data_IF_217503463470
#
_entry.id   IF_217503463470
#
_cell.length_a   1.000
_cell.length_b   1.000
_cell.length_c   1.000
_cell.angle_alpha   90.00
_cell.angle_beta   90.00
_cell.angle_gamma   90.00
#
_symmetry.space_group_name_H-M   'P 1'
#
loop_
_entity.id
_entity.type
_entity.pdbx_description
1 polymer ?
#
# COMPACT_ATOMS: atom_id res chain seq x y z
N UNK A 1 -7.67 12.51 -4.90
CA UNK A 1 -8.23 11.11 -5.71
C UNK A 1 -9.67 11.69 -6.06
N UNK A 2 -9.99 11.94 -7.35
CA UNK A 2 -11.02 12.00 -8.54
C UNK A 2 -10.09 11.76 -9.86
N UNK A 3 -10.79 10.38 -11.10
CA UNK A 3 -11.76 9.91 -10.91
C UNK A 3 -11.25 8.75 -11.73
N UNK A 4 -12.55 7.40 -11.43
CA UNK A 4 -12.30 6.43 -12.64
C UNK A 4 -13.51 5.61 -12.04
N UNK A 5 -13.28 4.45 -10.97
CA UNK A 5 -14.74 4.04 -10.15
C UNK A 5 -15.32 4.75 -9.28
N UNK A 6 -15.01 6.07 -8.90
CA UNK A 6 -14.90 6.75 -7.57
C UNK A 6 -15.72 7.93 -7.71
N UNK A 7 -16.68 7.97 -6.94
CA UNK A 7 -18.10 8.90 -7.19
C UNK A 7 -17.47 10.05 -5.78
N UNK A 8 -17.18 11.12 -6.82
CA UNK A 8 -16.97 12.43 -5.25
C UNK A 8 -15.47 12.61 -5.14
N UNK A 9 -14.79 12.83 -4.23
CA UNK A 9 -13.58 13.92 -4.04
C UNK A 9 -13.03 12.95 -2.41
N UNK A 10 -12.13 12.04 -3.18
CA UNK A 10 -11.05 11.47 -1.81
C UNK A 10 -9.73 12.23 -1.38
N UNK A 11 -9.50 12.68 -0.04
CA UNK A 11 -7.91 13.44 0.10
C UNK A 11 -7.41 12.36 0.62
N UNK A 12 -6.09 12.29 0.38
CA UNK A 12 -5.16 11.06 0.09
C UNK A 12 -4.90 11.50 2.31
N UNK A 13 -4.48 10.29 3.04
CA UNK A 13 -4.00 10.60 4.50
C UNK A 13 -2.61 9.87 4.87
N UNK A 14 -2.27 8.82 4.07
CA UNK A 14 -1.39 8.34 4.69
C UNK A 14 -0.94 7.09 3.07
N UNK A 15 0.48 6.97 2.98
CA UNK A 15 0.59 5.85 2.30
C UNK A 15 1.64 4.71 3.29
N UNK A 16 1.43 3.41 3.18
CA UNK A 16 1.96 2.04 3.66
C UNK A 16 2.56 1.00 2.96
N UNK A 17 3.02 0.41 3.21
CA UNK A 17 3.57 -0.94 2.16
C UNK A 17 3.60 -1.92 2.86
N UNK A 18 3.30 -3.21 2.32
CA UNK A 18 3.20 -4.69 2.71
C UNK A 18 4.35 -5.16 1.80
N UNK A 19 5.59 -6.28 2.34
CA UNK A 19 6.68 -6.93 1.79
C UNK A 19 6.86 -8.40 2.31
N UNK A 20 7.41 -9.23 2.14
CA UNK A 20 8.03 -9.76 1.95
C UNK A 20 9.26 -10.41 2.87
N UNK A 21 9.59 -11.60 3.69
CA UNK A 21 11.22 -12.16 3.73
C UNK A 21 12.15 -11.97 3.22
N UNK A 22 11.38 -12.17 1.83
CA UNK A 22 12.60 -12.47 0.23
C UNK A 22 12.11 -11.94 -0.96
N UNK A 23 12.70 -11.72 -2.08
CA UNK A 23 12.11 -11.76 -3.05
C UNK A 23 11.12 -13.22 -3.85
N UNK A 24 10.00 -13.01 -4.56
CA UNK A 24 8.76 -13.31 -4.91
C UNK A 24 7.88 -13.20 -4.14
N UNK A 25 8.05 -13.04 -2.73
CA UNK A 25 6.45 -12.97 -2.76
C UNK A 25 6.37 -11.24 -1.27
N UNK A 26 5.39 -10.73 -0.94
CA UNK A 26 5.24 -9.96 -0.16
C UNK A 26 4.25 -9.13 -0.29
N UNK A 27 3.52 -9.10 -1.90
CA UNK A 27 2.40 -8.62 -2.26
C UNK A 27 1.19 -8.97 -1.48
N UNK A 28 0.01 -8.22 -0.81
CA UNK A 28 -1.61 -8.75 -0.66
C UNK A 28 -2.22 -9.22 -1.53
N UNK A 29 -2.54 -8.74 -2.87
CA UNK A 29 -3.04 -9.04 -4.05
C UNK A 29 -2.07 -9.90 -4.73
N UNK A 30 -3.09 -10.85 -5.62
CA UNK A 30 -1.75 -11.67 -6.65
C UNK A 30 -2.83 -11.32 -8.07
N UNK A 31 -2.31 -11.56 -9.03
CA UNK A 31 -2.62 -11.54 -10.22
C UNK A 31 -2.20 -12.56 -10.93
N UNK A 32 -3.50 -14.02 -11.46
CA UNK A 32 -3.25 -15.01 -12.14
C UNK A 32 -2.35 -15.57 -11.19
N UNK A 33 -2.48 -15.80 -9.84
CA UNK A 33 -1.71 -16.44 -8.52
C UNK A 33 -0.05 -15.95 -8.20
N UNK A 34 0.44 -15.28 -9.55
CA UNK A 34 1.47 -14.47 -9.55
C UNK A 34 1.55 -13.43 -8.27
N UNK A 35 2.76 -13.64 -7.12
CA UNK A 35 2.80 -12.54 -6.20
C UNK A 35 3.50 -11.97 -6.62
N UNK A 36 4.26 -10.28 -6.21
CA UNK A 36 4.95 -9.52 -6.35
C UNK A 36 5.91 -9.39 -4.32
N UNK A 37 6.89 -8.68 -4.83
CA UNK A 37 7.68 -8.42 -3.41
C UNK A 37 6.99 -7.74 -2.33
N UNK A 38 6.57 -6.37 -2.80
CA UNK A 38 5.79 -5.52 -2.41
C UNK A 38 4.84 -5.44 -2.66
N UNK A 39 4.10 -4.22 -1.83
CA UNK A 39 2.66 -3.79 -2.41
C UNK A 39 2.89 -2.49 -1.71
N UNK A 40 2.38 -1.36 -2.10
CA UNK A 40 2.31 0.07 -1.41
C UNK A 40 0.35 0.24 -1.81
N UNK A 41 0.24 0.91 -0.30
CA UNK A 41 -1.37 1.37 -0.73
C UNK A 41 -1.08 2.79 -0.06
N UNK A 42 -1.53 3.56 -1.04
CA UNK A 42 -2.02 4.81 -0.76
C UNK A 42 -3.53 5.02 -0.55
N UNK A 43 -3.62 5.58 1.04
CA UNK A 43 -5.21 5.53 1.60
C UNK A 43 -5.60 6.90 1.63
N UNK A 44 -6.55 7.09 1.11
CA UNK A 44 -7.65 7.98 0.66
C UNK A 44 -8.91 8.17 1.64
N UNK A 45 -9.83 8.94 1.64
CA UNK A 45 -10.76 8.97 2.88
C UNK A 45 -11.93 9.62 1.48
N UNK A 46 -12.83 9.36 1.21
CA UNK A 46 -14.19 10.37 1.18
C UNK A 46 -14.43 11.55 1.82
N UNK A 47 -14.11 12.95 0.84
CA UNK A 47 -13.99 14.19 1.97
C UNK A 47 -15.85 14.53 2.09
N UNK A 48 -16.84 13.53 1.60
CA UNK A 48 -18.02 14.02 1.40
C UNK A 48 -18.63 13.56 3.23
N UNK A 49 -18.11 12.86 3.78
CA UNK A 49 -18.25 12.37 5.08
C UNK A 49 -17.66 13.38 6.16
N UNK A 50 -16.52 14.30 5.69
CA UNK A 50 -16.53 15.35 6.48
C UNK A 50 -14.97 15.41 7.66
N UNK A 51 -15.03 14.02 7.64
CA UNK A 51 -13.41 12.92 8.80
C UNK A 51 -13.68 11.70 7.98
N UNK A 52 -12.31 11.12 8.61
CA UNK A 52 -11.15 9.70 8.06
C UNK A 52 -12.55 8.68 9.16
N UNK A 53 -12.50 9.07 10.45
CA UNK A 53 -12.67 8.45 11.28
C UNK A 53 -14.74 7.81 11.08
N UNK A 54 -15.46 9.25 10.28
CA UNK A 54 -16.93 8.98 10.03
C UNK A 54 -17.02 8.27 8.46
N UNK A 55 -15.92 8.26 7.40
CA UNK A 55 -16.02 7.89 6.15
C UNK A 55 -15.59 6.42 6.81
N UNK A 56 -14.98 5.49 7.27
CA UNK A 56 -14.28 4.22 7.34
C UNK A 56 -15.81 3.45 7.93
N UNK A 57 -17.35 3.92 8.43
CA UNK A 57 -18.43 3.28 8.47
C UNK A 57 -19.09 3.19 6.97
N UNK A 58 -18.56 4.05 6.25
CA UNK A 58 -19.33 3.67 4.84
C UNK A 58 -18.66 2.94 3.54
N UNK A 59 -19.50 1.84 2.64
CA UNK A 59 -18.85 1.60 2.02
C UNK A 59 -17.47 1.93 1.05
N UNK A 60 -17.95 3.28 0.57
CA UNK A 60 -17.23 4.01 -0.36
C UNK A 60 -16.45 5.02 0.69
N UNK A 61 -16.33 4.86 1.66
CA UNK A 61 -15.50 5.44 2.82
C UNK A 61 -14.07 6.04 2.71
N UNK A 62 -13.43 5.23 2.23
CA UNK A 62 -11.83 4.77 1.54
C UNK A 62 -11.79 4.35 0.27
N UNK A 63 -10.46 5.27 -0.83
CA UNK A 63 -10.40 4.87 -1.52
C UNK A 63 -8.80 4.45 -1.62
N UNK A 64 -8.04 3.31 -1.71
CA UNK A 64 -6.91 2.62 -1.68
C UNK A 64 -6.32 2.89 -3.21
N UNK A 65 -5.24 3.25 -3.51
CA UNK A 65 -4.48 3.09 -4.65
C UNK A 65 -3.08 1.65 -4.39
N UNK A 66 -3.56 1.17 -5.17
CA UNK A 66 -2.79 -0.28 -4.80
C UNK A 66 -1.64 -0.43 -6.13
N UNK A 67 -0.12 -0.44 -5.57
CA UNK A 67 1.05 -0.62 -6.56
C UNK A 67 1.74 -1.81 -6.33
N UNK A 68 2.10 -2.82 -7.42
CA UNK A 68 2.91 -3.48 -7.02
C UNK A 68 4.50 -2.80 -7.14
N UNK A 69 5.29 -3.33 -6.12
CA UNK A 69 6.41 -3.48 -6.30
C UNK A 69 7.71 -5.21 -6.67
N UNK A 70 8.38 -4.91 -8.10
CA UNK A 70 9.22 -5.69 -8.09
C UNK A 70 10.57 -5.64 -7.99
N UNK A 71 11.70 -6.31 -8.22
CA UNK A 71 12.49 -5.96 -8.08
C UNK A 71 13.62 -5.90 -9.49
N UNK A 72 13.98 -4.77 -9.72
CA UNK A 72 14.91 -4.41 -10.84
C UNK A 72 15.29 -2.78 -10.91
N UNK A 73 15.33 -2.27 -11.39
CA UNK A 73 16.23 -0.78 -11.16
C UNK A 73 15.54 -0.43 -9.78
N UNK A 74 16.84 0.45 -9.40
CA UNK A 74 16.32 1.38 -8.09
C UNK A 74 15.13 2.39 -8.68
N UNK A 75 14.46 3.32 -7.74
CA UNK A 75 12.85 3.94 -7.95
C UNK A 75 13.82 5.07 -6.89
N UNK A 76 14.78 6.29 -7.88
CA UNK A 76 14.82 7.18 -7.27
C UNK A 76 13.92 8.12 -6.29
N UNK A 77 12.44 8.38 -6.62
CA UNK A 77 11.64 9.05 -5.93
C UNK A 77 11.03 8.50 -4.56
N UNK A 78 11.95 6.67 -4.27
CA UNK A 78 11.50 6.16 -2.99
C UNK A 78 12.47 6.09 -2.10
N UNK A 79 13.60 6.70 -2.54
CA UNK A 79 15.07 7.23 -2.00
C UNK A 79 14.66 8.08 -0.57
N UNK A 80 14.30 8.78 -1.00
CA UNK A 80 13.56 9.45 0.42
C UNK A 80 13.15 9.35 1.54
N UNK A 81 12.21 8.03 0.97
CA UNK A 81 11.76 7.08 2.27
C UNK A 81 12.84 6.30 2.71
N UNK A 82 13.25 5.66 1.71
CA UNK A 82 14.40 4.59 2.37
C UNK A 82 15.30 4.86 3.67
N UNK A 83 16.22 6.77 3.32
CA UNK A 83 16.57 7.33 4.09
C UNK A 83 15.82 7.84 5.31
N UNK A 84 14.66 7.86 5.34
CA UNK A 84 13.81 8.33 6.24
C UNK A 84 13.41 6.94 7.31
N UNK A 85 13.56 5.59 6.82
CA UNK A 85 13.46 4.38 7.79
C UNK A 85 14.56 4.48 8.56
N UNK A 86 16.25 5.11 8.42
CA UNK A 86 17.08 4.77 9.41
C UNK A 86 16.72 5.50 10.80
N UNK A 87 15.77 6.40 10.65
CA UNK A 87 15.29 7.26 11.91
C UNK A 87 14.10 6.46 12.93
N UNK A 88 13.39 5.83 12.25
CA UNK A 88 12.23 4.97 12.53
C UNK A 88 12.31 2.94 12.64
N UNK A 89 13.42 2.86 13.02
CA UNK A 89 14.09 1.35 12.97
C UNK A 89 13.52 0.48 13.26
N UNK A 90 12.64 0.32 14.72
CA UNK A 90 11.87 -0.10 16.04
C UNK A 90 10.52 0.61 15.70
N UNK A 91 9.69 0.18 16.61
CA UNK A 91 8.63 0.17 16.65
C UNK A 91 7.94 1.79 17.90
N UNK A 92 7.19 2.40 17.55
CA UNK A 92 6.61 3.75 18.28
C UNK A 92 7.90 4.85 18.19
N UNK A 93 8.71 4.86 16.81
CA UNK A 93 9.51 5.74 16.59
C UNK A 93 8.95 6.33 15.57
N UNK A 94 9.29 7.89 15.56
CA UNK A 94 8.46 8.75 14.59
C UNK A 94 9.27 9.47 14.52
N UNK A 95 9.35 10.30 12.92
CA UNK A 95 10.71 11.56 13.06
C UNK A 95 10.09 11.94 11.74
N UNK A 96 10.11 13.46 11.41
CA UNK A 96 9.32 14.57 10.60
C UNK A 96 9.67 14.02 9.49
N UNK A 97 8.70 13.82 8.18
CA UNK A 97 8.82 13.74 6.80
C UNK A 97 8.25 14.79 6.09
N UNK A 98 8.78 16.04 5.62
CA UNK A 98 8.23 16.94 4.57
C UNK A 98 8.72 17.01 3.60
N UNK A 99 7.95 17.63 2.54
CA UNK A 99 7.97 17.81 0.99
C UNK A 99 8.14 16.24 0.50
N UNK A 100 7.38 15.77 0.55
CA UNK A 100 7.62 14.55 -0.49
C UNK A 100 6.10 14.26 -1.73
N UNK A 101 5.95 14.16 -2.53
CA UNK A 101 5.25 13.70 -3.25
C UNK A 101 5.51 12.46 -3.86
N UNK A 102 3.61 11.84 -3.45
CA UNK A 102 3.73 10.44 -3.41
C UNK A 102 3.28 9.96 -5.00
N UNK A 103 2.73 10.73 -5.47
CA UNK A 103 3.01 10.67 -7.23
C UNK A 103 4.60 10.44 -7.62
N UNK A 104 5.07 10.65 -7.49
CA UNK A 104 6.74 9.91 -7.45
C UNK A 104 6.86 8.21 -7.54
N UNK A 105 5.71 7.50 -6.94
CA UNK A 105 5.97 6.37 -6.41
C UNK A 105 4.95 5.52 -7.45
N UNK A 106 4.24 6.15 -8.33
CA UNK A 106 3.21 5.68 -9.38
C UNK A 106 3.80 5.05 -10.62
N UNK A 107 3.57 3.96 -11.39
CA UNK A 107 3.70 3.48 -12.47
C UNK A 107 3.62 4.94 -13.69
N UNK A 108 3.90 4.36 -14.72
CA UNK A 108 3.69 5.39 -15.59
C UNK A 108 2.00 5.15 -16.96
N UNK A 109 1.79 3.88 -16.34
CA UNK A 109 0.49 3.52 -16.69
C UNK A 109 -0.27 3.71 -15.37
N UNK A 110 -1.37 4.25 -15.92
CA UNK A 110 -2.81 4.25 -14.54
C UNK A 110 -3.73 2.99 -15.04
N UNK A 111 -3.64 2.39 -16.12
CA UNK A 111 -4.39 1.01 -15.89
C UNK A 111 -4.65 0.30 -14.78
N UNK A 112 -5.85 -0.10 -14.32
CA UNK A 112 -6.08 -0.23 -13.01
C UNK A 112 -7.14 -1.30 -13.03
N UNK A 113 -7.56 -2.64 -12.61
CA UNK A 113 -8.44 -2.79 -11.67
C UNK A 113 -9.14 -2.19 -10.42
N UNK A 114 -10.27 -2.66 -10.36
CA UNK A 114 -11.34 -1.95 -8.92
C UNK A 114 -12.45 -3.06 -8.52
N UNK A 115 -12.25 -3.01 -7.17
CA UNK A 115 -13.63 -3.67 -6.26
C UNK A 115 -13.69 -3.03 -5.27
N UNK A 116 -14.79 -3.48 -4.64
CA UNK A 116 -14.94 -3.21 -3.22
C UNK A 116 -14.99 -4.41 -2.50
N UNK A 117 -13.84 -3.71 -1.36
CA UNK A 117 -13.54 -4.80 -0.04
C UNK A 117 -12.99 -4.10 0.88
N UNK A 118 -12.56 -4.22 2.38
CA UNK A 118 -11.63 -3.75 3.02
C UNK A 118 -10.39 -3.68 3.31
N UNK A 119 -10.37 -2.89 4.83
CA UNK A 119 -9.07 -2.68 4.89
C UNK A 119 -8.02 -4.19 5.54
N UNK A 120 -6.96 -4.10 4.88
CA UNK A 120 -6.16 -5.20 5.20
C UNK A 120 -5.36 -5.89 6.38
N UNK A 121 -5.55 -4.43 7.16
CA UNK A 121 -5.03 -4.44 8.86
C UNK A 121 -6.49 -4.73 9.73
N UNK A 122 -6.46 -5.00 10.86
CA UNK A 122 -7.31 -4.78 12.05
C UNK A 122 -7.53 -3.35 11.82
N UNK A 123 -9.26 -2.85 11.71
CA UNK A 123 -10.25 -3.84 12.29
C UNK A 123 -10.91 -4.29 10.87
N UNK A 124 -10.00 -4.59 10.15
CA UNK A 124 -10.68 -5.01 8.54
C UNK A 124 -12.05 -4.60 8.55
N UNK A 125 -12.18 -3.40 8.46
CA UNK A 125 -13.37 -2.55 8.14
C UNK A 125 -14.14 -3.29 6.67
N UNK A 126 -15.15 -3.03 6.11
CA UNK A 126 -15.51 -2.96 4.64
C UNK A 126 -16.07 -1.76 4.08
N UNK A 127 -15.15 -0.91 3.87
CA UNK A 127 -15.19 0.33 3.61
C UNK A 127 -14.12 1.11 2.35
N UNK A 128 -13.52 -0.08 1.55
CA UNK A 128 -12.72 0.06 0.61
C UNK A 128 -13.37 0.17 -1.02
N UNK A 129 -13.08 1.57 -1.76
CA UNK A 129 -12.99 0.63 -2.80
C UNK A 129 -11.57 0.59 -3.64
N UNK A 130 -10.81 -0.22 -4.02
CA UNK A 130 -9.60 -0.84 -4.15
C UNK A 130 -9.42 -0.44 -5.97
N UNK A 131 -8.14 0.54 -6.18
CA UNK A 131 -7.28 0.60 -7.35
C UNK A 131 -6.25 -0.30 -7.38
N UNK A 132 -6.25 -1.22 -7.70
CA UNK A 132 -5.02 -1.73 -7.85
C UNK A 132 -4.50 -1.47 -9.64
N UNK A 133 -3.05 -1.09 -9.79
CA UNK A 133 -2.60 -0.20 -10.63
C UNK A 133 -1.91 -2.07 -11.30
N UNK A 134 -2.16 -1.76 -12.73
CA UNK A 134 -1.41 -3.00 -13.48
C UNK A 134 -0.49 -2.96 -13.64
N UNK A 135 0.65 -1.87 -14.14
CA UNK A 135 1.97 -1.90 -13.92
C UNK A 135 2.47 -1.59 -12.68
N UNK A 136 3.64 -2.63 -12.28
CA UNK A 136 4.21 -2.77 -11.84
C UNK A 136 5.91 -1.29 -11.40
N UNK A 137 5.31 -0.86 -10.37
CA UNK A 137 7.19 -0.19 -10.08
C UNK A 137 8.30 -0.84 -10.08
N UNK A 138 9.30 -0.94 -10.67
CA UNK A 138 11.05 -1.10 -10.18
C UNK A 138 11.47 -0.63 -9.00
N UNK A 139 12.13 -1.34 -8.31
CA UNK A 139 12.70 -0.96 -6.94
C UNK A 139 14.11 -2.32 -6.88
N UNK A 140 15.16 -1.62 -6.68
CA UNK A 140 16.72 -2.25 -6.29
C UNK A 140 16.64 -3.35 -5.17
N UNK A 141 17.43 -4.31 -5.28
CA UNK A 141 16.97 -5.19 -3.69
C UNK A 141 17.27 -4.75 -3.02
N UNK A 142 18.28 -3.52 -2.65
CA UNK A 142 18.79 -2.97 -1.55
C UNK A 142 17.61 -2.23 -0.97
N UNK A 143 16.76 -1.64 -2.19
CA UNK A 143 15.83 -0.63 -1.21
C UNK A 143 14.71 -1.50 -0.76
N UNK A 144 14.33 -2.81 -1.29
CA UNK A 144 13.42 -3.66 -0.23
C UNK A 144 14.45 -4.66 0.87
N UNK A 145 15.71 -4.50 0.32
CA UNK A 145 16.39 -4.63 2.10
C UNK A 145 16.02 -4.01 3.60
N UNK A 146 16.23 -2.45 2.93
CA UNK A 146 15.80 -1.59 3.76
C UNK A 146 14.75 -1.58 4.72
N UNK A 147 13.43 -1.87 3.79
CA UNK A 147 12.27 -2.13 4.40
C UNK A 147 12.19 -3.43 5.31
N UNK A 148 13.12 -4.44 4.98
CA UNK A 148 13.02 -6.20 5.71
C UNK A 148 13.43 -5.34 6.86
N UNK A 149 14.70 -4.19 6.84
CA UNK A 149 15.37 -3.89 7.96
C UNK A 149 15.48 -3.64 8.99
N UNK A 150 13.88 -2.83 9.52
CA UNK A 150 12.81 -2.71 9.77
C UNK A 150 12.55 -3.51 11.28
N UNK A 151 12.01 -3.20 12.70
CA UNK A 151 11.77 -4.26 13.38
C UNK A 151 10.22 -3.93 13.58
N UNK A 152 9.77 -4.92 13.99
CA UNK A 152 8.15 -4.88 14.72
C UNK A 152 8.01 -4.39 16.23
N UNK A 153 9.34 -5.09 17.01
CA UNK A 153 9.24 -4.71 18.50
C UNK A 153 10.02 -2.94 18.70
N UNK A 154 9.66 -2.68 19.84
CA UNK A 154 10.52 -1.99 20.50
C UNK A 154 11.80 -1.68 21.11
N UNK A 155 13.22 -1.00 21.29
CA UNK A 155 14.24 -1.03 21.70
C UNK A 155 13.97 -2.14 22.71
N UNK A 156 13.44 -2.39 23.60
CA UNK A 156 13.17 -3.10 25.40
C UNK A 156 13.07 -4.68 24.83
N UNK A 157 12.62 -4.82 23.61
CA UNK A 157 12.07 -6.25 23.24
C UNK A 157 13.49 -6.84 22.46
N UNK A 158 13.21 -8.28 22.24
CA UNK A 158 13.84 -9.32 21.50
C UNK A 158 13.99 -8.60 19.93
N UNK A 159 14.57 -8.87 18.96
CA UNK A 159 14.85 -8.17 17.83
C UNK A 159 13.76 -9.60 17.00
N UNK A 160 13.16 -8.79 16.53
CA UNK A 160 12.35 -9.25 15.43
C UNK A 160 11.81 -8.59 14.07
N UNK A 161 12.77 -9.02 13.19
CA UNK A 161 12.60 -7.94 11.69
C UNK A 161 11.16 -7.62 10.99
N UNK A 162 10.99 -6.88 10.84
CA UNK A 162 9.57 -6.19 10.36
C UNK A 162 9.53 -7.17 8.88
N UNK A 163 9.17 -8.44 8.60
CA UNK A 163 9.37 -9.03 7.01
C UNK A 163 8.00 -9.73 7.58
N UNK A 164 7.19 -10.08 6.49
CA UNK A 164 5.76 -10.87 5.94
C UNK A 164 4.52 -10.51 6.59
N UNK A 165 4.97 -8.69 6.28
CA UNK A 165 3.69 -8.09 7.36
C UNK A 165 2.35 -7.91 6.31
N UNK A 166 1.98 -9.19 5.28
CA UNK A 166 0.77 -9.09 4.46
C UNK A 166 -0.37 -9.89 4.55
N UNK A 167 -1.39 -9.99 4.50
CA UNK A 167 -2.49 -10.28 4.45
C UNK A 167 -2.56 -11.47 3.57
N UNK A 168 -3.03 -13.09 3.94
CA UNK A 168 -3.40 -13.77 2.20
C UNK A 168 -4.80 -13.25 1.60
N UNK A 169 -4.91 -13.72 0.30
CA UNK A 169 -5.75 -13.55 -0.44
C UNK A 169 -7.12 -14.10 0.55
N UNK A 170 -8.22 -12.95 0.14
CA UNK A 170 -9.53 -13.75 0.88
C UNK A 170 -10.21 -14.09 -0.66
N UNK A 171 -11.55 -15.39 -0.06
CA UNK A 171 -12.34 -15.37 -0.35
C UNK A 171 -13.18 -14.25 -1.68
N UNK A 172 -13.28 -14.31 -2.76
CA UNK A 172 -14.30 -13.22 -3.61
C UNK A 172 -15.49 -12.99 -3.24
N UNK A 173 -16.04 -14.17 -2.92
CA UNK A 173 -17.80 -14.68 -3.08
C UNK A 173 -18.25 -13.98 -4.20
N UNK A 174 -19.33 -12.98 -4.11
CA UNK A 174 -20.47 -12.19 -4.90
C UNK A 174 -19.76 -11.44 -5.55
N UNK A 175 -18.46 -11.06 -5.35
CA UNK A 175 -17.56 -9.67 -5.61
C UNK A 175 -16.93 -9.93 -7.29
N UNK A 176 -17.40 -8.83 -8.40
CA UNK A 176 -16.54 -8.76 -9.62
C UNK A 176 -15.80 -7.86 -9.16
N UNK A 177 -14.45 -7.98 -10.00
CA UNK A 177 -13.35 -7.23 -10.07
C UNK A 177 -13.61 -6.42 -11.71
N UNK A 178 -13.36 -5.45 -11.75
CA UNK A 178 -13.57 -4.46 -13.10
C UNK A 178 -12.48 -4.08 -13.39
N UNK A 179 -12.06 -4.00 -15.20
CA UNK A 179 -10.88 -3.26 -15.27
C UNK A 179 -10.97 -2.30 -16.05
N UNK A 180 -9.73 -1.27 -16.13
CA UNK A 180 -10.15 0.21 -16.98
C UNK A 180 -9.45 -0.11 -18.38
N UNK A 181 -9.09 -0.77 -18.61
CA UNK A 181 -8.20 -1.52 -19.70
C UNK A 181 -9.27 -2.44 -20.59
N UNK A 182 -8.77 -2.68 -22.01
CA UNK A 182 -9.56 -4.07 -23.09
C UNK A 182 -8.24 -4.84 -23.50
#
# INVERSE_FOLDING_TARGET
LKGGALHGTYRLKQFHFHWGSCDGHGSEHTVDGVKYEAELHLVHWNTKYGSFGEAVKHCDGLAVVGVFLRVGEARPELQAVIDALTLIPTKGKEAPFHNFDPSGLLPNSLDFWTYQGSLTTPPLLQCVVWNVLKEPITVSSEQLSALRGLYFNDEHEPSCHMVDNYRPPQPLKHRHVRASFH
#
